data_IF_804261081570
#
_entry.id   IF_804261081570
#
_cell.length_a   1.000
_cell.length_b   1.000
_cell.length_c   1.000
_cell.angle_alpha   90.00
_cell.angle_beta   90.00
_cell.angle_gamma   90.00
#
_symmetry.space_group_name_H-M   'P 1'
#
loop_
_entity.id
_entity.type
_entity.pdbx_description
1 polymer ?
#
# COMPACT_ATOMS: atom_id res chain seq x y z
N UNK A 1 23.51 2.40 -2.31
CA UNK A 1 22.96 2.66 -1.33
C UNK A 1 24.64 3.10 -0.49
N UNK A 2 25.01 4.75 -0.78
CA UNK A 2 26.14 5.53 -0.11
C UNK A 2 25.99 6.08 1.27
N UNK A 3 26.60 5.81 2.27
CA UNK A 3 26.21 6.77 3.68
C UNK A 3 26.53 8.13 2.96
N UNK A 4 25.22 9.10 3.36
CA UNK A 4 25.84 10.45 3.57
C UNK A 4 25.85 10.97 4.36
N UNK A 5 26.61 12.28 4.70
CA UNK A 5 27.91 12.24 6.04
C UNK A 5 26.84 12.35 7.38
N UNK A 6 27.73 11.98 8.25
CA UNK A 6 27.18 12.54 9.90
C UNK A 6 26.37 12.99 10.23
N UNK A 7 25.44 12.67 10.95
CA UNK A 7 24.62 13.76 11.58
C UNK A 7 22.85 13.25 12.67
N UNK A 8 22.42 11.93 12.21
CA UNK A 8 21.43 11.54 13.11
C UNK A 8 21.17 10.04 13.44
N UNK A 9 21.60 9.82 14.92
CA UNK A 9 21.46 8.27 15.28
C UNK A 9 20.12 7.77 14.81
N UNK A 10 20.26 6.24 14.44
CA UNK A 10 19.26 5.76 13.97
C UNK A 10 18.46 5.39 12.82
N UNK A 11 19.61 4.07 12.14
CA UNK A 11 18.95 2.94 11.33
C UNK A 11 20.67 2.82 10.50
N UNK A 12 21.34 2.58 11.02
CA UNK A 12 22.42 1.85 9.70
C UNK A 12 22.04 1.24 9.15
N UNK A 13 22.49 1.28 7.70
CA UNK A 13 21.84 0.86 6.26
C UNK A 13 22.50 -0.95 6.41
N UNK A 14 21.46 -1.21 5.39
CA UNK A 14 21.68 -2.86 5.63
C UNK A 14 23.28 -3.05 5.02
N UNK A 15 23.90 -4.25 5.38
CA UNK A 15 25.59 -4.25 4.68
C UNK A 15 24.98 -4.73 3.78
N UNK A 16 25.49 -4.25 2.64
CA UNK A 16 25.80 -4.36 1.15
C UNK A 16 25.75 -5.72 0.69
N UNK A 17 26.23 -6.88 0.85
CA UNK A 17 25.86 -8.42 0.74
C UNK A 17 24.85 -8.72 1.30
N UNK A 18 24.15 -8.60 2.21
CA UNK A 18 22.80 -8.78 3.01
C UNK A 18 21.90 -7.68 2.01
N UNK A 19 21.93 -6.48 1.49
CA UNK A 19 21.33 -5.74 1.16
C UNK A 19 20.82 -6.84 -0.62
N UNK A 20 22.06 -7.48 -1.38
CA UNK A 20 21.94 -8.37 -2.59
C UNK A 20 21.08 -9.37 -2.40
N UNK A 21 21.62 -10.01 -1.46
CA UNK A 21 20.58 -11.55 -1.00
C UNK A 21 19.76 -11.14 -0.58
N UNK A 22 18.84 -9.94 -0.07
CA UNK A 22 17.32 -9.62 -0.21
C UNK A 22 16.91 -9.20 -1.35
N UNK A 23 17.27 -8.23 -2.23
CA UNK A 23 17.17 -8.15 -4.11
C UNK A 23 17.26 -9.27 -4.80
N UNK A 24 17.59 -10.11 -4.13
CA UNK A 24 17.22 -11.34 -4.97
C UNK A 24 16.01 -11.93 -4.86
N UNK A 25 15.49 -11.90 -3.54
CA UNK A 25 13.99 -12.69 -3.21
C UNK A 25 12.83 -11.59 -4.22
N UNK A 26 13.34 -10.37 -4.93
CA UNK A 26 12.07 -9.74 -5.93
C UNK A 26 12.94 -9.97 -7.34
N UNK A 27 14.64 -10.12 -7.60
CA UNK A 27 14.88 -10.15 -8.86
C UNK A 27 14.96 -11.14 -9.50
N UNK A 28 14.93 -12.23 -8.42
CA UNK A 28 14.97 -13.98 -8.94
C UNK A 28 13.73 -14.52 -8.85
N UNK A 29 12.79 -13.82 -8.31
CA UNK A 29 10.83 -13.92 -8.67
C UNK A 29 10.25 -14.61 -9.84
N UNK A 30 10.27 -15.93 -9.86
CA UNK A 30 9.23 -16.08 -11.11
C UNK A 30 8.29 -15.75 -11.46
N UNK A 31 8.09 -15.10 -10.37
CA UNK A 31 6.06 -14.62 -10.20
C UNK A 31 6.42 -13.45 -11.18
N UNK A 32 7.75 -12.35 -10.52
CA UNK A 32 8.28 -10.98 -10.66
C UNK A 32 8.73 -11.36 -12.26
N UNK A 33 9.31 -12.46 -12.67
CA UNK A 33 9.64 -12.34 -13.90
C UNK A 33 8.61 -12.62 -15.11
N UNK A 34 7.84 -13.44 -14.87
CA UNK A 34 6.81 -13.81 -15.40
C UNK A 34 5.65 -12.70 -15.94
N UNK A 35 5.72 -12.28 -14.57
CA UNK A 35 4.55 -11.09 -15.13
C UNK A 35 4.83 -9.82 -15.80
N UNK A 36 6.18 -9.41 -15.35
CA UNK A 36 6.98 -8.35 -16.30
C UNK A 36 6.64 -8.79 -17.81
N UNK A 37 7.55 -10.04 -17.99
CA UNK A 37 7.84 -10.08 -19.60
C UNK A 37 6.50 -10.18 -20.06
N UNK A 38 5.25 -10.34 -19.82
CA UNK A 38 3.99 -10.82 -20.56
C UNK A 38 3.41 -9.26 -21.08
N UNK A 39 4.51 -8.07 -21.04
CA UNK A 39 3.83 -7.24 -21.27
C UNK A 39 3.11 -6.38 -20.11
N UNK A 40 3.58 -6.12 -18.98
CA UNK A 40 2.75 -5.76 -17.72
C UNK A 40 3.34 -4.30 -17.47
N UNK A 41 2.62 -3.52 -17.04
CA UNK A 41 3.71 -2.32 -16.31
C UNK A 41 3.82 -1.89 -14.80
N UNK A 42 3.48 -3.63 -14.24
CA UNK A 42 3.38 -3.77 -13.04
C UNK A 42 4.58 -3.12 -12.51
N UNK A 43 6.13 -3.74 -13.07
CA UNK A 43 7.52 -3.73 -12.69
C UNK A 43 8.21 -2.43 -12.60
N UNK A 44 7.14 -1.85 -13.67
CA UNK A 44 7.98 -0.14 -13.79
C UNK A 44 6.99 0.44 -11.91
N UNK A 45 5.96 0.59 -12.17
CA UNK A 45 5.04 0.36 -10.77
C UNK A 45 5.82 0.32 -9.70
N UNK A 46 6.42 -1.18 -9.20
CA UNK A 46 7.42 -1.04 -8.48
C UNK A 46 8.60 -0.10 -8.21
N UNK A 47 9.28 0.12 -9.64
CA UNK A 47 10.38 1.26 -9.48
C UNK A 47 10.07 2.39 -9.08
N UNK A 48 8.35 3.20 -9.57
CA UNK A 48 8.44 4.33 -8.87
C UNK A 48 7.61 4.56 -7.54
N UNK A 49 7.64 3.44 -6.75
CA UNK A 49 7.06 2.92 -5.50
C UNK A 49 8.16 2.80 -3.99
N UNK A 50 9.03 2.14 -5.14
CA UNK A 50 10.28 1.90 -4.33
C UNK A 50 11.05 3.66 -4.39
N UNK A 51 11.22 4.19 -5.64
CA UNK A 51 11.68 5.65 -5.26
C UNK A 51 10.67 6.72 -4.94
N UNK A 52 9.66 6.58 -4.76
CA UNK A 52 8.79 7.53 -3.56
C UNK A 52 9.37 6.90 -2.11
N UNK A 53 9.56 5.77 -1.57
CA UNK A 53 9.98 5.35 -0.23
C UNK A 53 11.49 5.96 -0.66
N UNK A 54 12.62 5.83 -1.28
CA UNK A 54 13.61 6.37 -1.37
C UNK A 54 13.98 7.92 -1.17
N UNK A 55 13.06 8.65 -1.71
CA UNK A 55 12.54 10.12 -1.99
C UNK A 55 12.75 10.62 -0.50
N UNK A 56 11.33 10.24 -0.06
CA UNK A 56 10.66 10.14 1.51
C UNK A 56 11.99 10.03 2.05
N UNK A 57 12.47 8.55 2.28
CA UNK A 57 13.91 8.50 3.86
C UNK A 57 15.11 9.24 3.29
N UNK A 58 15.23 9.78 1.81
CA UNK A 58 16.45 11.00 1.88
C UNK A 58 15.95 12.26 1.61
N UNK A 59 14.73 12.77 2.16
CA UNK A 59 14.10 14.18 2.94
C UNK A 59 13.89 14.83 1.29
N UNK A 60 14.26 14.21 0.42
CA UNK A 60 14.32 15.37 -0.78
C UNK A 60 12.43 15.08 -0.90
N UNK A 61 11.93 16.15 -0.67
CA UNK A 61 10.50 16.44 -0.22
C UNK A 61 9.68 16.68 -1.61
N UNK A 62 9.91 17.54 -2.67
CA UNK A 62 9.53 17.89 -4.09
C UNK A 62 9.90 16.87 -4.32
N UNK A 63 10.41 16.04 -5.04
CA UNK A 63 10.44 15.05 -5.59
C UNK A 63 9.49 13.97 -5.29
N UNK A 64 9.82 13.67 -3.62
CA UNK A 64 8.59 12.68 -3.44
C UNK A 64 7.36 12.98 -3.67
N UNK A 65 6.97 14.22 -3.73
CA UNK A 65 5.62 14.60 -4.24
C UNK A 65 5.75 14.72 -5.72
N UNK A 66 6.66 15.16 -6.47
CA UNK A 66 6.69 14.81 -8.11
C UNK A 66 6.28 13.20 -8.28
N UNK A 67 7.18 12.19 -7.46
CA UNK A 67 6.97 10.67 -7.91
C UNK A 67 5.61 10.63 -7.55
N UNK A 68 4.79 10.99 -6.42
CA UNK A 68 4.01 10.62 -5.97
C UNK A 68 2.85 10.97 -6.88
N UNK A 69 2.45 12.50 -7.21
CA UNK A 69 1.77 12.76 -8.52
C UNK A 69 1.92 12.28 -9.70
N UNK A 70 3.08 11.71 -10.30
CA UNK A 70 2.91 10.96 -11.26
C UNK A 70 2.80 9.66 -11.33
N UNK A 71 3.17 9.09 -9.83
CA UNK A 71 2.40 7.18 -9.76
C UNK A 71 1.18 7.29 -9.74
N UNK A 72 0.37 8.31 -8.72
CA UNK A 72 -1.20 8.21 -8.98
C UNK A 72 -2.06 8.68 -9.88
N UNK A 73 -1.08 9.20 -11.07
CA UNK A 73 -1.64 9.30 -12.20
C UNK A 73 -1.68 8.30 -13.08
N UNK A 74 -0.10 7.50 -13.18
CA UNK A 74 -0.23 6.58 -13.90
C UNK A 74 -1.18 5.42 -13.47
N UNK A 75 -0.92 5.31 -12.36
CA UNK A 75 -2.01 4.39 -11.52
C UNK A 75 -2.32 4.90 -10.27
N UNK A 76 -3.76 4.52 -10.10
CA UNK A 76 -4.35 5.13 -9.00
C UNK A 76 -3.81 4.90 -7.50
N UNK A 77 -3.51 3.75 -7.60
CA UNK A 77 -3.09 2.71 -6.13
C UNK A 77 -2.08 3.62 -5.62
N UNK A 78 -1.07 4.32 -5.82
CA UNK A 78 -0.07 4.76 -5.13
C UNK A 78 -0.48 5.82 -3.83
N UNK A 79 -1.99 6.50 -4.11
CA UNK A 79 -2.38 7.25 -3.30
C UNK A 79 -2.75 6.64 -2.11
N UNK A 80 -2.39 5.55 -1.93
CA UNK A 80 -2.77 4.77 -0.27
C UNK A 80 -1.61 5.15 0.55
N UNK A 81 -0.25 5.84 0.19
CA UNK A 81 0.91 5.98 0.77
C UNK A 81 1.37 7.22 1.05
N UNK A 82 0.30 8.51 0.63
CA UNK A 82 0.55 9.56 1.37
C UNK A 82 -0.48 9.57 2.52
N UNK A 83 -1.01 9.39 3.31
CA UNK A 83 -1.32 9.22 4.87
C UNK A 83 -0.56 8.41 5.67
N UNK A 84 0.34 7.64 5.07
CA UNK A 84 2.04 6.77 5.95
C UNK A 84 2.96 7.49 5.57
N UNK A 85 3.34 8.17 4.52
CA UNK A 85 4.33 9.38 4.47
C UNK A 85 3.86 10.97 4.54
N UNK A 86 2.79 11.30 4.73
CA UNK A 86 2.14 12.56 5.73
C UNK A 86 2.28 12.19 7.04
N UNK A 87 2.10 11.15 7.94
CA UNK A 87 1.82 10.85 9.22
C UNK A 87 3.52 10.73 9.65
N UNK A 88 4.30 9.67 8.85
CA UNK A 88 5.95 9.92 9.07
C UNK A 88 6.33 11.22 9.04
N UNK A 89 6.25 12.04 8.47
CA UNK A 89 6.77 13.39 8.10
C UNK A 89 6.62 14.17 9.20
N UNK A 90 7.05 13.93 10.47
CA UNK A 90 7.29 14.65 11.17
C UNK A 90 9.21 15.55 11.71
N UNK A 91 8.52 17.03 12.39
CA UNK A 91 10.16 17.60 12.51
C UNK A 91 11.20 16.96 13.32
N UNK A 92 10.52 15.81 14.39
CA UNK A 92 12.20 14.80 14.44
C UNK A 92 12.88 14.02 13.60
N UNK A 93 11.72 13.57 12.66
CA UNK A 93 12.40 12.59 11.76
C UNK A 93 13.27 13.39 10.66
N UNK A 94 12.23 14.66 10.41
CA UNK A 94 12.76 15.48 9.20
C UNK A 94 14.33 16.17 9.77
N UNK A 95 14.60 16.76 11.28
CA UNK A 95 15.50 17.02 11.76
C UNK A 95 15.06 18.59 11.47
N UNK A 96 14.37 19.11 11.57
CA UNK A 96 13.93 20.58 11.16
C UNK A 96 13.34 20.86 12.64
N UNK A 97 13.92 21.52 13.73
CA UNK A 97 14.06 22.73 14.94
C UNK A 97 12.56 23.64 14.46
N UNK A 98 11.73 22.87 14.16
CA UNK A 98 10.07 23.78 13.72
C UNK A 98 10.31 24.60 14.78
N UNK A 99 9.74 26.01 14.85
CA UNK A 99 9.42 27.32 15.75
C UNK A 99 7.93 26.37 16.40
N UNK A 100 7.31 25.77 15.73
CA UNK A 100 6.16 25.53 16.35
C UNK A 100 6.38 24.95 17.49
N UNK A 101 7.05 23.64 17.75
CA UNK A 101 7.40 23.21 19.51
C UNK A 101 7.91 24.60 19.86
N UNK A 102 8.86 25.68 19.78
CA UNK A 102 8.99 26.80 21.08
C UNK A 102 7.90 27.59 20.97
N UNK A 103 6.87 27.30 20.13
CA UNK A 103 5.20 28.36 20.43
C UNK A 103 4.75 27.52 21.45
N UNK A 104 4.79 25.97 21.34
CA UNK A 104 3.87 25.34 21.92
C UNK A 104 4.69 25.54 23.27
N UNK A 105 6.09 25.21 23.58
CA UNK A 105 6.81 25.39 24.99
C UNK A 105 6.44 27.12 25.44
N UNK A 106 6.17 27.81 24.51
CA UNK A 106 5.91 29.63 25.04
C UNK A 106 4.81 29.42 25.13
N UNK A 107 3.46 28.81 25.10
CA UNK A 107 2.76 28.59 24.95
C UNK A 107 1.68 28.04 26.32
N UNK A 108 2.97 26.78 27.18
CA UNK A 108 2.57 26.94 27.94
C UNK A 108 2.66 28.21 28.93
N UNK A 109 1.66 28.59 29.38
CA UNK A 109 0.76 29.38 30.15
C UNK A 109 0.65 28.90 31.57
N UNK A 110 1.64 28.63 32.22
CA UNK A 110 1.42 27.64 33.69
C UNK A 110 -0.12 28.95 34.23
N UNK A 111 -1.03 28.33 34.12
CA UNK A 111 -2.20 28.75 35.03
C UNK A 111 -1.80 28.35 36.71
N UNK A 112 -2.05 29.19 37.77
CA UNK A 112 -1.31 29.06 38.83
C UNK A 112 -2.44 27.52 39.63
N UNK A 113 -3.08 27.17 38.82
CA UNK A 113 -3.64 25.82 39.50
C UNK A 113 -3.31 24.60 37.85
N UNK A 114 -2.23 23.83 38.37
CA UNK A 114 -1.64 22.87 37.75
C UNK A 114 -1.95 22.01 36.96
N UNK A 115 -3.05 22.20 36.19
CA UNK A 115 -3.82 21.27 34.98
C UNK A 115 -3.56 22.35 33.84
N UNK A 116 -3.12 21.55 33.21
CA UNK A 116 -2.31 21.49 31.49
C UNK A 116 -4.07 21.11 30.99
N UNK A 117 -4.46 22.54 29.80
CA UNK A 117 -5.72 22.31 28.92
C UNK A 117 -4.53 21.86 28.29
N UNK A 118 -6.06 20.66 27.05
CA UNK A 118 -5.32 20.14 26.47
C UNK A 118 -5.92 21.17 25.35
N UNK A 119 -4.48 21.22 24.52
CA UNK A 119 -4.21 21.35 22.92
C UNK A 119 -5.81 21.61 22.38
N UNK A 120 -6.11 22.77 21.86
CA UNK A 120 -7.76 23.22 21.34
C UNK A 120 -7.47 21.88 20.36
N UNK A 121 -8.27 21.35 19.30
CA UNK A 121 -8.07 20.67 17.96
C UNK A 121 -7.63 21.73 16.89
N UNK A 122 -7.92 23.21 16.66
CA UNK A 122 -7.63 24.11 15.93
C UNK A 122 -6.33 23.81 15.86
N UNK A 123 -5.28 24.15 17.09
CA UNK A 123 -4.07 23.72 17.73
C UNK A 123 -3.14 22.45 17.34
N UNK A 124 -4.08 21.89 17.15
CA UNK A 124 -3.53 20.41 16.62
C UNK A 124 -3.05 20.12 15.23
N UNK A 125 -4.77 20.34 14.69
CA UNK A 125 -4.07 20.91 12.74
C UNK A 125 -3.18 21.56 12.44
N UNK A 126 -2.96 23.09 12.99
CA UNK A 126 -1.97 24.02 12.82
C UNK A 126 -0.65 23.57 12.98
N UNK A 127 -0.50 22.81 14.00
CA UNK A 127 1.00 22.07 14.15
C UNK A 127 0.97 20.86 13.33
N UNK A 128 -0.10 19.96 12.60
CA UNK A 128 0.22 19.27 11.87
C UNK A 128 0.37 19.67 10.50
N UNK A 129 0.07 20.72 10.01
CA UNK A 129 1.03 21.72 8.69
C UNK A 129 2.25 21.97 8.65
N UNK A 130 2.96 21.35 8.77
CA UNK A 130 4.40 21.52 8.67
C UNK A 130 4.90 21.92 7.09
N UNK A 131 5.47 22.75 6.69
CA UNK A 131 6.23 23.44 5.45
C UNK A 131 6.24 21.93 4.45
N UNK A 132 6.94 21.12 5.01
CA UNK A 132 7.39 19.51 4.39
C UNK A 132 6.17 19.11 3.85
N UNK A 133 5.53 18.74 4.71
CA UNK A 133 3.55 18.14 4.44
C UNK A 133 3.43 18.97 3.32
N UNK A 134 3.01 20.85 3.63
CA UNK A 134 2.67 21.39 2.76
C UNK A 134 3.27 20.88 0.79
N UNK A 135 4.34 21.20 0.86
CA UNK A 135 5.62 21.07 -0.35
C UNK A 135 5.35 19.72 -0.64
N UNK A 136 5.05 18.39 -0.25
CA UNK A 136 4.99 17.16 -0.90
C UNK A 136 3.30 17.06 -1.27
N UNK A 137 2.24 17.66 -0.59
CA UNK A 137 0.67 17.67 -1.34
C UNK A 137 0.71 19.37 -2.20
N UNK A 138 1.27 19.62 -2.31
CA UNK A 138 1.49 20.99 -3.52
C UNK A 138 1.94 20.13 -4.76
N UNK A 139 3.58 19.67 -4.76
CA UNK A 139 4.44 19.10 -5.41
C UNK A 139 3.43 17.75 -6.40
N UNK A 140 2.81 16.82 -5.27
CA UNK A 140 2.13 15.70 -5.47
C UNK A 140 1.01 16.34 -6.44
N UNK A 141 0.05 17.34 -5.86
CA UNK A 141 -1.44 17.30 -6.67
C UNK A 141 -1.11 18.35 -7.64
N UNK A 142 -0.30 19.11 -7.72
CA UNK A 142 0.11 19.60 -9.26
C UNK A 142 0.70 18.71 -9.92
N UNK A 143 1.31 18.16 -9.94
CA UNK A 143 1.60 16.75 -10.58
C UNK A 143 1.03 16.27 -11.15
N UNK A 144 -0.24 16.07 -10.40
CA UNK A 144 -1.03 14.60 -10.77
C UNK A 144 -2.05 15.87 -11.37
N UNK A 145 -2.60 16.77 -10.77
CA UNK A 145 -3.39 17.33 -11.99
C UNK A 145 -3.16 18.03 -13.49
N UNK A 146 -1.45 18.67 -13.39
CA UNK A 146 -0.74 18.67 -14.94
C UNK A 146 -1.14 17.90 -15.68
N UNK A 147 -0.68 16.74 -15.46
CA UNK A 147 -0.64 15.63 -16.10
C UNK A 147 -2.04 15.20 -16.43
N UNK A 148 -3.15 15.53 -15.68
CA UNK A 148 -4.47 14.76 -15.98
C UNK A 148 -5.24 15.87 -16.86
N UNK A 149 -4.48 17.33 -16.49
CA UNK A 149 -5.48 18.45 -17.52
C UNK A 149 -4.77 18.31 -18.46
N UNK A 150 -3.36 18.24 -18.81
CA UNK A 150 -3.07 17.62 -20.45
C UNK A 150 -3.42 16.43 -21.20
N UNK A 151 -3.40 15.15 -20.44
CA UNK A 151 -4.36 13.79 -20.79
C UNK A 151 -5.69 14.43 -21.63
N UNK A 152 -6.46 15.26 -21.07
CA UNK A 152 -7.69 15.31 -20.59
C UNK A 152 -8.05 16.59 -22.09
N UNK A 153 -6.84 17.41 -22.01
CA UNK A 153 -6.58 18.12 -23.52
C UNK A 153 -6.17 17.83 -24.18
N UNK A 154 -5.74 16.04 -24.14
CA UNK A 154 -5.55 15.64 -26.01
C UNK A 154 -6.47 14.90 -26.46
N UNK A 155 -6.83 14.46 -25.29
CA UNK A 155 -8.02 12.98 -25.62
C UNK A 155 -9.27 13.50 -25.07
N UNK A 156 -9.78 14.42 -24.26
CA UNK A 156 -11.32 14.45 -23.91
C UNK A 156 -11.56 13.38 -23.07
N UNK A 157 -13.08 13.41 -22.94
CA UNK A 157 -13.88 12.45 -22.12
C UNK A 157 -13.60 11.06 -21.97
N UNK A 158 -12.98 10.38 -23.60
CA UNK A 158 -12.18 9.23 -23.74
C UNK A 158 -11.19 8.83 -22.28
N UNK A 159 -10.34 9.50 -21.77
CA UNK A 159 -9.38 9.58 -21.03
C UNK A 159 -9.83 9.54 -19.72
N UNK A 160 -10.81 10.62 -19.07
CA UNK A 160 -11.51 10.12 -17.64
C UNK A 160 -12.16 8.87 -17.90
N UNK A 161 -12.88 8.74 -19.00
CA UNK A 161 -13.31 7.42 -18.56
C UNK A 161 -12.89 5.92 -18.45
N UNK A 162 -11.52 6.10 -19.65
CA UNK A 162 -10.73 4.53 -19.64
C UNK A 162 -10.13 4.60 -18.66
N UNK A 163 -9.51 6.39 -18.01
CA UNK A 163 -8.22 5.84 -17.14
C UNK A 163 -9.03 5.91 -15.22
N UNK A 164 -10.30 6.21 -15.36
CA UNK A 164 -10.43 6.04 -14.10
C UNK A 164 -11.84 5.63 -13.72
N UNK A 165 -12.98 6.42 -14.72
CA UNK A 165 -14.42 5.80 -14.45
C UNK A 165 -14.40 4.53 -14.28
N UNK A 166 -14.13 3.71 -15.86
CA UNK A 166 -14.12 2.81 -15.99
C UNK A 166 -13.70 1.67 -14.92
N UNK A 167 -12.45 1.49 -13.67
CA UNK A 167 -12.02 0.75 -12.86
C UNK A 167 -13.29 1.28 -11.91
N UNK A 168 -14.64 1.72 -11.60
CA UNK A 168 -15.19 1.76 -10.46
C UNK A 168 -16.30 0.93 -10.86
N UNK A 169 -16.91 0.92 -12.55
CA UNK A 169 -17.76 0.03 -12.61
C UNK A 169 -17.44 -1.67 -13.73
N UNK A 170 -16.40 -1.51 -13.64
CA UNK A 170 -15.97 -2.86 -14.16
C UNK A 170 -16.19 -3.66 -13.14
N UNK A 171 -16.59 -5.03 -13.68
CA UNK A 171 -17.03 -6.41 -12.82
C UNK A 171 -16.21 -7.21 -13.63
N UNK A 172 -15.12 -7.85 -12.17
CA UNK A 172 -14.05 -8.64 -13.05
C UNK A 172 -14.11 -9.44 -11.80
N UNK A 173 -15.21 -10.51 -12.48
CA UNK A 173 -15.27 -11.81 -11.81
C UNK A 173 -14.03 -13.13 -11.70
N UNK A 174 -13.83 -13.17 -13.40
CA UNK A 174 -13.14 -14.34 -13.63
C UNK A 174 -11.26 -13.82 -13.34
N UNK A 175 -10.54 -15.00 -12.84
CA UNK A 175 -9.58 -14.81 -12.53
C UNK A 175 -9.10 -14.16 -10.80
N UNK A 176 -10.33 -13.90 -10.56
CA UNK A 176 -10.69 -13.38 -9.22
C UNK A 176 -10.17 -14.46 -8.11
N UNK A 177 -9.16 -14.15 -7.69
CA UNK A 177 -9.21 -14.88 -5.99
C UNK A 177 -10.07 -13.86 -4.64
N UNK A 178 -10.47 -12.77 -4.59
CA UNK A 178 -11.17 -12.15 -4.04
C UNK A 178 -12.72 -12.97 -3.26
N UNK A 179 -12.78 -13.02 -1.92
CA UNK A 179 -14.03 -13.10 -1.56
C UNK A 179 -15.59 -13.03 -2.43
N UNK A 180 -15.63 -11.73 -3.54
CA UNK A 180 -16.36 -11.10 -3.79
C UNK A 180 -16.44 -11.60 -5.65
N UNK A 181 -16.00 -12.59 -5.98
CA UNK A 181 -15.61 -13.26 -6.85
C UNK A 181 -16.93 -13.81 -7.69
N UNK A 182 -17.52 -14.80 -7.30
CA UNK A 182 -18.88 -15.50 -7.15
C UNK A 182 -19.98 -14.09 -7.29
N UNK A 183 -20.06 -13.26 -5.93
CA UNK A 183 -20.93 -12.03 -6.16
C UNK A 183 -20.91 -10.84 -7.41
N UNK A 184 -19.64 -10.94 -7.94
CA UNK A 184 -19.50 -10.36 -8.94
C UNK A 184 -19.07 -11.07 -10.20
N UNK A 185 -19.69 -12.16 -10.55
CA UNK A 185 -19.79 -13.19 -11.23
C UNK A 185 -21.66 -13.19 -11.32
N UNK A 186 -22.35 -13.47 -10.24
CA UNK A 186 -24.01 -13.09 -9.96
C UNK A 186 -24.09 -12.17 -10.90
N UNK A 187 -23.67 -10.61 -10.21
CA UNK A 187 -24.17 -9.63 -10.29
C UNK A 187 -23.88 -9.20 -12.08
N UNK A 188 -22.90 -9.94 -12.49
CA UNK A 188 -22.82 -9.72 -14.22
C UNK A 188 -23.96 -10.31 -14.64
N UNK A 189 -24.23 -11.90 -14.15
CA UNK A 189 -25.48 -12.93 -14.79
C UNK A 189 -26.84 -12.04 -14.69
N UNK A 190 -26.93 -11.18 -13.76
CA UNK A 190 -28.22 -11.08 -13.21
C UNK A 190 -28.16 -9.30 -12.53
N UNK A 191 -28.09 -8.43 -13.95
CA UNK A 191 -27.69 -7.15 -13.22
C UNK A 191 -28.59 -6.57 -12.11
N UNK A 192 -28.12 -6.06 -11.30
CA UNK A 192 -29.52 -5.57 -10.37
C UNK A 192 -29.29 -4.14 -10.58
N UNK A 193 -30.96 -3.39 -10.46
CA UNK A 193 -31.10 -2.29 -10.56
C UNK A 193 -31.00 -1.32 -9.47
N UNK A 194 -30.79 -2.01 -8.59
CA UNK A 194 -30.38 -1.57 -7.18
C UNK A 194 -29.29 -0.42 -7.11
N UNK A 195 -28.96 0.87 -6.83
CA UNK A 195 -27.84 2.02 -6.64
C UNK A 195 -27.26 1.58 -5.96
N UNK A 196 -27.11 0.23 -4.93
CA UNK A 196 -26.32 0.11 -3.69
C UNK A 196 -25.86 -1.44 -4.52
N UNK A 197 -24.57 -0.86 -5.16
CA UNK A 197 -23.79 -1.92 -5.81
C UNK A 197 -23.26 -2.70 -3.96
N UNK A 198 -23.30 -3.95 -3.56
CA UNK A 198 -22.85 -4.55 -2.50
C UNK A 198 -21.02 -4.59 -2.45
N UNK A 199 -20.87 -4.92 -3.66
CA UNK A 199 -18.70 -5.07 -4.32
C UNK A 199 -18.98 -3.79 -4.10
N UNK A 200 -19.20 -2.39 -4.05
CA UNK A 200 -18.77 -1.09 -3.81
C UNK A 200 -18.52 -1.16 -2.16
N UNK A 201 -19.28 -1.96 -1.14
CA UNK A 201 -18.73 -1.96 0.31
C UNK A 201 -17.30 -2.90 0.83
N UNK A 202 -16.94 -3.26 -0.27
CA UNK A 202 -15.39 -3.94 0.04
C UNK A 202 -14.58 -2.69 -0.19
N UNK A 203 -14.83 -1.43 -0.76
CA UNK A 203 -13.80 -0.10 -0.64
C UNK A 203 -13.90 0.13 1.16
N UNK A 204 -14.80 -0.06 1.90
CA UNK A 204 -14.61 0.03 3.69
C UNK A 204 -14.00 -0.47 4.03
N UNK A 205 -13.66 -1.80 4.13
CA UNK A 205 -12.50 -2.40 4.86
C UNK A 205 -10.92 -2.00 4.27
N UNK A 206 -11.04 -2.41 3.41
CA UNK A 206 -9.94 -1.57 2.10
C UNK A 206 -9.39 -0.57 2.74
N UNK A 207 -10.02 0.87 1.89
CA UNK A 207 -9.19 1.67 2.76
C UNK A 207 -9.12 2.25 3.76
N UNK A 208 -9.82 1.75 4.31
CA UNK A 208 -9.72 2.14 6.29
C UNK A 208 -8.82 1.40 6.64
N UNK A 209 -8.22 0.05 6.44
CA UNK A 209 -6.89 -0.61 6.65
C UNK A 209 -6.12 0.16 6.68
N UNK A 210 -5.77 0.36 4.61
CA UNK A 210 -4.93 0.75 3.79
C UNK A 210 -4.70 2.23 4.48
N UNK A 211 -5.35 2.53 4.48
CA UNK A 211 -5.32 4.45 4.43
C UNK A 211 -5.44 5.41 5.82
N UNK A 212 -6.05 4.36 6.50
CA UNK A 212 -5.73 4.79 8.18
C UNK A 212 -5.43 4.27 9.32
N UNK A 213 -5.97 2.91 9.49
CA UNK A 213 -5.55 2.09 10.60
C UNK A 213 -4.19 1.53 10.45
N UNK A 214 -3.48 1.65 9.69
CA UNK A 214 -2.10 0.82 9.48
C UNK A 214 -1.29 1.89 9.21
N UNK A 215 -1.31 3.31 8.63
CA UNK A 215 -0.53 4.16 8.68
C UNK A 215 -0.40 5.07 10.25
N UNK A 216 -1.67 4.63 10.81
CA UNK A 216 -1.46 5.45 12.21
C UNK A 216 -0.84 4.38 13.20
N UNK A 217 -0.96 3.23 13.02
CA UNK A 217 -0.53 2.33 13.65
C UNK A 217 1.59 2.12 13.82
N UNK A 218 1.51 1.94 11.99
CA UNK A 218 3.16 1.93 11.95
C UNK A 218 3.46 2.38 11.47
N UNK A 219 3.15 3.58 10.86
CA UNK A 219 4.07 4.84 10.08
C UNK A 219 5.20 5.20 10.84
N UNK A 220 4.74 5.75 11.97
CA UNK A 220 5.65 5.96 12.70
C UNK A 220 6.93 5.63 13.55
N UNK A 221 6.92 3.90 13.05
CA UNK A 221 7.96 3.24 13.58
C UNK A 221 8.71 2.72 12.45
N UNK A 222 8.03 2.31 11.37
CA UNK A 222 8.64 1.69 10.23
C UNK A 222 7.47 1.69 8.85
N UNK A 223 8.81 3.13 8.14
CA UNK A 223 7.69 3.25 6.96
C UNK A 223 7.83 2.79 5.94
N UNK A 224 8.89 1.74 5.60
CA UNK A 224 8.76 1.06 4.57
C UNK A 224 7.90 -0.84 5.08
N UNK A 225 7.92 -1.11 5.91
CA UNK A 225 7.07 -1.50 6.58
C UNK A 225 5.83 -1.52 6.78
N UNK A 226 5.16 -0.37 6.94
CA UNK A 226 4.08 0.47 6.64
C UNK A 226 3.67 0.26 5.50
N UNK A 227 4.32 0.85 4.63
CA UNK A 227 3.92 0.56 2.96
C UNK A 227 3.70 -0.50 2.49
N UNK A 228 4.21 -1.68 2.99
CA UNK A 228 4.14 -3.29 2.36
C UNK A 228 3.04 -3.53 3.40
N UNK A 229 2.56 -3.11 4.66
CA UNK A 229 1.56 -3.87 5.16
C UNK A 229 0.10 -2.85 4.55
N UNK A 230 0.22 -1.43 4.06
CA UNK A 230 -0.67 -1.33 3.35
C UNK A 230 -1.30 -1.51 2.71
N UNK A 231 0.04 -2.01 1.22
CA UNK A 231 -0.22 -2.63 0.28
C UNK A 231 -1.04 -3.82 0.08
N UNK A 232 -0.61 -4.96 0.82
CA UNK A 232 -0.92 -6.38 1.45
C UNK A 232 -2.52 -5.70 1.74
N UNK A 233 -2.99 -5.04 2.77
CA UNK A 233 -4.40 -4.84 2.97
C UNK A 233 -5.05 -4.46 2.30
N UNK A 234 -4.25 -3.69 0.93
CA UNK A 234 -5.50 -2.47 -0.03
C UNK A 234 -5.23 -3.93 -1.26
N UNK A 235 -4.34 -5.09 -1.59
CA UNK A 235 -4.92 -6.15 -2.30
C UNK A 235 -5.66 -7.10 -1.67
N UNK A 236 -5.58 -7.62 -0.47
CA UNK A 236 -6.12 -8.86 0.41
C UNK A 236 -7.40 -7.78 0.44
N UNK A 237 -7.40 -6.74 0.54
CA UNK A 237 -9.59 -6.15 0.64
C UNK A 237 -10.44 -6.23 -0.29
N UNK A 238 -9.28 -5.72 -1.28
CA UNK A 238 -10.10 -5.40 -3.10
C UNK A 238 -11.04 -6.47 -3.73
N UNK A 239 -11.96 -5.50 -3.55
CA UNK A 239 -13.08 -6.67 -4.75
C UNK A 239 -12.56 -6.84 -5.74
N UNK A 240 -11.53 -7.19 -6.45
CA UNK A 240 -10.45 -7.57 -7.67
C UNK A 240 -9.47 -7.84 -7.02
N UNK A 241 -8.98 -8.97 -6.78
CA UNK A 241 -7.91 -9.80 -6.38
C UNK A 241 -7.46 -10.30 -8.05
N UNK A 242 -5.96 -10.03 -8.36
CA UNK A 242 -5.28 -10.64 -9.45
C UNK A 242 -3.85 -10.53 -9.07
N UNK A 243 -3.20 -11.57 -9.70
CA UNK A 243 -1.81 -12.01 -9.38
C UNK A 243 -0.72 -11.49 -9.80
N UNK A 244 -1.27 -10.24 -10.80
CA UNK A 244 -0.50 -8.92 -11.06
C UNK A 244 -0.15 -8.10 -9.85
N UNK A 245 -1.34 -7.61 -8.95
CA UNK A 245 -1.65 -7.13 -7.86
C UNK A 245 -0.14 -7.53 -6.82
N UNK A 246 0.20 -8.65 -6.54
CA UNK A 246 1.28 -9.25 -5.72
C UNK A 246 2.84 -8.69 -5.71
N UNK A 247 3.14 -8.06 -7.11
CA UNK A 247 4.17 -7.34 -7.46
C UNK A 247 4.12 -6.38 -6.47
N UNK A 248 2.96 -5.97 -5.90
CA UNK A 248 3.34 -4.30 -5.48
C UNK A 248 3.31 -4.24 -4.13
N UNK A 249 3.02 -5.29 -3.43
CA UNK A 249 3.53 -5.93 -1.95
C UNK A 249 4.93 -6.53 -1.98
N UNK A 250 5.57 -7.26 -2.61
CA UNK A 250 6.68 -8.10 -3.03
C UNK A 250 7.34 -7.23 -3.39
N UNK A 251 7.30 -5.77 -3.44
CA UNK A 251 8.45 -4.95 -3.84
C UNK A 251 9.69 -4.45 -2.33
N UNK A 252 8.57 -4.45 -1.25
CA UNK A 252 8.63 -4.65 0.18
C UNK A 252 9.46 -5.72 1.11
N UNK A 253 9.33 -6.62 0.19
CA UNK A 253 9.59 -7.80 1.05
C UNK A 253 11.08 -7.85 1.38
N UNK A 254 12.28 -7.18 0.30
CA UNK A 254 13.80 -7.25 0.51
C UNK A 254 13.85 -6.15 1.65
N UNK A 255 13.29 -5.23 1.55
CA UNK A 255 13.45 -4.85 3.29
C UNK A 255 12.94 -5.04 4.54
N UNK A 256 11.62 -5.42 4.07
CA UNK A 256 10.91 -6.12 5.24
C UNK A 256 11.74 -7.44 5.89
N UNK A 257 11.44 -8.39 5.61
CA UNK A 257 12.32 -9.35 5.66
C UNK A 257 13.94 -9.81 6.57
N UNK A 258 14.70 -9.09 6.49
CA UNK A 258 15.65 -8.55 7.28
C UNK A 258 15.62 -9.13 8.91
N UNK A 259 14.43 -8.11 9.60
CA UNK A 259 14.15 -7.99 10.65
C UNK A 259 12.59 -8.53 10.66
N UNK A 260 12.47 -9.53 10.36
CA UNK A 260 10.84 -10.03 10.29
C UNK A 260 11.00 -11.28 11.07
N UNK A 261 9.25 -11.49 11.97
CA UNK A 261 9.41 -12.92 12.47
C UNK A 261 9.23 -14.40 11.36
N UNK A 262 9.29 -13.79 10.26
CA UNK A 262 9.48 -15.06 9.27
C UNK A 262 10.95 -15.61 8.89
N UNK A 263 11.45 -14.92 9.30
CA UNK A 263 12.91 -15.43 9.44
C UNK A 263 13.31 -15.63 10.45
N UNK A 264 12.76 -14.85 11.47
CA UNK A 264 13.33 -15.57 13.00
C UNK A 264 12.73 -16.84 13.50
N UNK A 265 11.81 -17.49 12.96
CA UNK A 265 10.79 -18.20 13.38
C UNK A 265 10.91 -19.15 12.25
N UNK A 266 11.33 -20.73 12.77
CA UNK A 266 11.93 -21.53 11.85
C UNK A 266 10.46 -22.41 10.95
N UNK A 267 9.58 -22.13 11.32
CA UNK A 267 8.38 -22.86 10.55
C UNK A 267 7.64 -21.56 10.09
N UNK A 268 7.26 -20.03 10.61
CA UNK A 268 6.50 -19.19 10.41
C UNK A 268 6.43 -18.88 8.98
N UNK A 269 7.89 -18.58 8.94
CA UNK A 269 8.13 -18.08 7.18
C UNK A 269 7.50 -18.99 6.21
N UNK A 270 8.16 -20.25 6.10
CA UNK A 270 8.05 -21.33 5.52
C UNK A 270 6.90 -21.67 5.64
N UNK A 271 5.71 -22.01 6.22
CA UNK A 271 4.29 -21.95 6.65
C UNK A 271 3.50 -20.96 6.00
N UNK A 272 4.04 -19.81 5.94
CA UNK A 272 3.50 -18.79 5.50
C UNK A 272 3.34 -18.64 3.79
N UNK A 273 4.42 -18.68 3.39
CA UNK A 273 5.12 -19.06 1.98
C UNK A 273 4.07 -20.09 1.55
N UNK A 274 4.06 -21.34 2.37
CA UNK A 274 3.11 -22.95 1.47
C UNK A 274 1.83 -22.84 1.37
N UNK A 275 1.42 -21.43 2.03
CA UNK A 275 -0.04 -21.70 2.92
C UNK A 275 -0.38 -20.38 1.56
N UNK A 276 0.02 -19.61 1.00
CA UNK A 276 0.10 -18.64 0.46
C UNK A 276 0.03 -19.11 -1.18
N UNK A 277 1.05 -19.81 -1.21
CA UNK A 277 1.02 -20.76 -2.58
C UNK A 277 0.31 -21.81 -2.95
N UNK A 278 -0.23 -22.55 -1.57
CA UNK A 278 -1.42 -23.74 -2.03
C UNK A 278 -2.40 -23.38 -2.35
N UNK A 279 -2.99 -21.80 -0.99
CA UNK A 279 -4.32 -21.30 -1.79
C UNK A 279 -4.39 -20.80 -3.37
N UNK A 280 -3.18 -20.17 -3.52
CA UNK A 280 -3.24 -19.52 -4.79
C UNK A 280 -3.39 -21.10 -5.98
N UNK A 281 -2.55 -22.46 -5.55
CA UNK A 281 -2.68 -23.60 -6.48
C UNK A 281 -4.32 -24.08 -6.17
N UNK A 282 -5.06 -24.13 -5.26
CA UNK A 282 -6.19 -24.50 -4.58
C UNK A 282 -7.03 -23.72 -5.92
N UNK A 283 -6.69 -22.42 -5.99
CA UNK A 283 -7.86 -21.64 -6.30
C UNK A 283 -7.82 -21.98 -7.90
N UNK A 284 -6.32 -21.77 -8.92
CA UNK A 284 -6.45 -21.62 -9.84
C UNK A 284 -6.62 -23.99 -10.62
N UNK A 285 -6.49 -24.45 -10.13
CA UNK A 285 -7.33 -25.77 -9.88
C UNK A 285 -8.65 -25.85 -10.20
N UNK A 286 -9.71 -25.20 -9.28
CA UNK A 286 -10.66 -24.60 -9.10
C UNK A 286 -11.31 -23.85 -10.30
N UNK A 287 -10.55 -22.58 -11.01
CA UNK A 287 -10.60 -22.06 -12.27
C UNK A 287 -10.10 -22.78 -13.33
N UNK A 288 -9.26 -23.43 -13.54
CA UNK A 288 -9.25 -24.29 -14.25
C UNK A 288 -10.08 -25.50 -15.25
N UNK A 289 -10.89 -26.02 -13.73
CA UNK A 289 -12.02 -26.91 -13.94
C UNK A 289 -13.28 -26.33 -14.69
N UNK A 290 -13.64 -24.91 -14.33
CA UNK A 290 -14.32 -23.99 -14.45
C UNK A 290 -14.17 -23.58 -16.16
N UNK A 291 -13.38 -23.10 -16.38
CA UNK A 291 -12.92 -22.53 -17.35
C UNK A 291 -12.60 -23.37 -18.82
N UNK A 292 -11.28 -24.21 -18.63
CA UNK A 292 -10.84 -25.40 -19.73
C UNK A 292 -11.38 -26.61 -19.55
N UNK A 293 -12.76 -27.05 -18.43
CA UNK A 293 -13.14 -28.59 -18.44
C UNK A 293 -14.39 -28.30 -18.49
N UNK A 294 -15.01 -26.79 -18.66
CA UNK A 294 -16.68 -26.77 -18.85
C UNK A 294 -17.47 -27.47 -16.98
N UNK A 295 -16.41 -27.34 -16.49
CA UNK A 295 -17.17 -28.33 -14.74
C UNK A 295 -17.36 -27.06 -13.90
N UNK A 296 -18.94 -26.99 -13.31
CA UNK A 296 -19.39 -25.94 -12.93
C UNK A 296 -18.67 -26.10 -11.09
N UNK A 297 -17.64 -25.32 -10.58
CA UNK A 297 -17.13 -25.88 -9.61
C UNK A 297 -17.61 -24.05 -9.00
N UNK A 298 -18.00 -23.27 -9.40
CA UNK A 298 -18.17 -21.93 -8.29
C UNK A 298 -18.64 -22.03 -7.08
N UNK A 299 -19.50 -23.01 -6.85
CA UNK A 299 -19.61 -23.52 -5.43
C UNK A 299 -19.71 -24.97 -5.28
N UNK A 300 -19.05 -25.07 -4.33
CA UNK A 300 -18.27 -24.34 -3.03
C UNK A 300 -17.20 -24.16 -3.82
N UNK A 301 -16.40 -24.96 -4.42
CA UNK A 301 -14.98 -24.74 -4.70
C UNK A 301 -14.39 -23.78 -4.94
N UNK A 302 -14.43 -22.58 -5.83
CA UNK A 302 -14.33 -21.26 -6.46
C UNK A 302 -14.13 -20.01 -4.97
N UNK A 303 -15.40 -20.38 -4.40
CA UNK A 303 -16.11 -19.75 -3.44
C UNK A 303 -15.04 -20.07 -1.88
N UNK A 304 -15.03 -21.20 -1.68
CA UNK A 304 -13.97 -21.52 -0.54
C UNK A 304 -12.43 -21.63 -0.97
N UNK A 305 -12.36 -21.68 -1.62
CA UNK A 305 -10.62 -21.51 -1.83
C UNK A 305 -10.39 -19.98 -1.97
N UNK A 306 -11.38 -19.27 -2.57
CA UNK A 306 -11.09 -17.89 -2.49
C UNK A 306 -11.54 -17.09 -1.07
N UNK A 307 -12.05 -17.86 0.06
CA UNK A 307 -12.27 -17.62 1.35
C UNK A 307 -11.31 -18.39 2.39
N UNK A 308 -10.42 -19.40 1.33
CA UNK A 308 -9.47 -19.81 2.15
C UNK A 308 -8.06 -18.85 1.84
N UNK A 309 -7.80 -18.94 0.91
CA UNK A 309 -6.76 -17.54 0.34
C UNK A 309 -7.18 -16.59 0.81
N UNK A 310 -7.91 -15.52 1.22
CA UNK A 310 -8.01 -14.52 1.82
C UNK A 310 -7.79 -14.48 3.62
N UNK A 311 -8.11 -15.55 3.91
CA UNK A 311 -7.65 -15.79 5.70
C UNK A 311 -6.22 -16.07 5.44
N UNK A 312 -5.70 -16.93 5.08
CA UNK A 312 -4.03 -17.06 5.07
C UNK A 312 -3.34 -15.31 4.89
N UNK A 313 -4.08 -14.79 3.91
CA UNK A 313 -3.78 -13.29 3.35
C UNK A 313 -3.72 -12.16 4.90
N UNK A 314 -4.92 -12.28 5.65
CA UNK A 314 -5.43 -12.11 6.60
C UNK A 314 -4.33 -12.09 7.87
N UNK A 315 -3.85 -13.41 8.08
CA UNK A 315 -2.99 -13.83 8.78
C UNK A 315 -1.75 -13.37 8.91
N UNK A 316 -1.19 -13.52 7.46
CA UNK A 316 -0.01 -12.80 7.13
C UNK A 316 -0.15 -11.45 7.03
N UNK A 317 -0.48 -10.87 7.05
CA UNK A 317 -0.84 -9.60 7.28
C UNK A 317 -1.04 -8.77 9.07
N UNK A 318 -1.31 -9.40 9.95
CA UNK A 318 -1.75 -9.66 11.33
C UNK A 318 -0.11 -9.70 11.66
N UNK A 319 0.30 -10.52 10.99
CA UNK A 319 2.07 -11.11 11.45
C UNK A 319 2.97 -9.53 10.96
N UNK A 320 2.71 -9.67 10.04
CA UNK A 320 3.16 -7.68 9.46
C UNK A 320 2.92 -7.22 10.34
N UNK A 321 1.50 -6.45 10.71
CA UNK A 321 1.62 -5.36 11.37
C UNK A 321 2.01 -5.65 12.69
N UNK A 322 1.95 -6.96 13.43
CA UNK A 322 2.23 -7.09 14.48
C UNK A 322 3.92 -6.88 15.07
N UNK A 323 4.52 -7.42 13.98
CA UNK A 323 6.03 -7.14 13.97
C UNK A 323 7.17 -5.46 13.73
N UNK A 324 6.03 -4.59 13.23
CA UNK A 324 5.80 -3.30 13.03
C UNK A 324 5.94 -2.60 14.39
N UNK A 325 4.55 -3.18 15.27
CA UNK A 325 4.14 -2.51 16.55
C UNK A 325 5.13 -3.31 17.51
N UNK A 326 5.61 -4.18 17.63
CA UNK A 326 6.19 -4.97 18.42
C UNK A 326 7.65 -4.19 18.52
N UNK A 327 8.37 -3.67 17.21
CA UNK A 327 9.48 -2.96 16.98
C UNK A 327 9.23 -1.61 18.20
N UNK A 328 10.28 -2.14 19.81
CA UNK A 328 10.32 -0.76 20.55
C UNK A 328 12.00 -0.17 20.18
#
# INVERSE_FOLDING_TARGET
>A
MRAGPSGVAGRGGMHPAMARRFAAVWLLNPMVATISTRGSSEGLLGVLVVALLWAVLSRRITLAGLILGFGVHFKIYPFIYAPAIVWWMDDEKLGSRSPAKKATKRNEIKTKDGRATAPSTMTQLMAFLTPARIQLAVASLGTFLGLNILMFSLYGTPFVTHTYLHHVTRIDHRHNFSPYNTQLYLTSAFPSSSPLRLESLAFIPQLLLSCVLIPLATAKKDLPASMLAQTFAFVTFNKVCTSQYFLWYMVFLPLYLPGSSFLRGRALGPAALALWVVGQGLWLQQGFGLEFLGRSTFLPGLWLSSLAFFLVNCWVLGVIVGDVVRRV
#
